data_IF_304039227277
#
_entry.id   IF_304039227277
#
_cell.length_a   1.000
_cell.length_b   1.000
_cell.length_c   1.000
_cell.angle_alpha   90.00
_cell.angle_beta   90.00
_cell.angle_gamma   90.00
#
_symmetry.space_group_name_H-M   'P 1'
#
loop_
_entity.id
_entity.type
_entity.pdbx_description
1 polymer ?
#
# COMPACT_ATOMS: atom_id res chain seq x y z
N UNK A 1 12.86 1.25 6.84
CA UNK A 1 11.58 0.80 6.36
C UNK A 1 11.11 -0.36 6.40
N UNK A 2 11.39 -1.42 5.89
CA UNK A 2 10.69 -2.57 6.01
C UNK A 2 10.80 -3.13 7.81
N UNK A 3 11.75 -2.95 8.21
CA UNK A 3 11.85 -3.23 9.53
C UNK A 3 10.54 -2.95 10.66
N UNK A 4 10.44 -1.61 10.09
CA UNK A 4 9.08 -0.90 10.90
C UNK A 4 7.93 -1.58 10.31
N UNK A 5 7.80 -1.27 9.57
CA UNK A 5 6.85 -1.85 8.74
C UNK A 5 6.46 -3.51 8.99
N UNK A 6 7.54 -4.02 9.79
CA UNK A 6 6.83 -5.31 9.88
C UNK A 6 6.74 -5.63 11.62
N UNK A 7 7.72 -4.78 12.17
CA UNK A 7 7.02 -4.34 13.67
C UNK A 7 5.45 -4.10 13.79
N UNK A 8 5.05 -3.26 12.78
CA UNK A 8 3.88 -2.69 13.04
C UNK A 8 2.86 -3.35 12.41
N UNK A 9 3.14 -4.36 11.83
CA UNK A 9 2.26 -5.02 10.93
C UNK A 9 1.06 -5.72 11.72
N UNK A 10 -0.22 -5.77 11.28
CA UNK A 10 -1.44 -5.97 11.90
C UNK A 10 -1.74 -5.17 12.78
N UNK A 11 -1.40 -4.00 13.24
CA UNK A 11 -1.37 -3.64 14.23
C UNK A 11 -2.35 -2.44 14.06
N UNK A 12 -3.02 -2.24 13.08
CA UNK A 12 -3.91 -1.03 12.39
C UNK A 12 -3.71 0.58 12.84
N UNK A 13 -2.83 0.98 13.05
CA UNK A 13 -2.07 2.14 13.83
C UNK A 13 -1.61 3.00 12.25
N UNK A 14 -3.22 4.05 12.70
CA UNK A 14 -3.47 5.04 11.57
C UNK A 14 -2.13 6.05 11.46
N UNK A 15 -1.78 6.66 12.13
CA UNK A 15 -0.24 7.50 12.21
C UNK A 15 0.66 6.57 11.64
N UNK A 16 1.13 5.10 11.78
CA UNK A 16 2.25 4.96 10.86
C UNK A 16 1.55 4.55 9.51
N UNK A 17 0.29 4.39 9.43
CA UNK A 17 0.23 3.95 8.33
C UNK A 17 -0.19 5.77 7.11
N UNK A 18 -0.35 6.95 7.50
CA UNK A 18 -0.51 8.89 7.20
C UNK A 18 1.20 8.43 7.31
N UNK A 19 2.10 8.23 8.33
CA UNK A 19 3.75 8.81 7.97
C UNK A 19 3.99 7.68 6.86
N UNK A 20 3.59 6.46 6.01
CA UNK A 20 4.39 5.56 5.01
C UNK A 20 3.50 6.66 4.14
N UNK A 21 2.61 6.81 4.26
CA UNK A 21 1.77 8.10 2.98
C UNK A 21 2.52 9.49 2.51
N UNK A 22 2.96 10.00 3.64
CA UNK A 22 3.60 11.10 3.65
C UNK A 22 4.83 10.61 2.76
N UNK A 23 5.41 9.64 2.82
CA UNK A 23 6.34 9.23 2.59
C UNK A 23 6.34 9.14 0.99
N UNK A 24 5.10 8.44 0.74
CA UNK A 24 4.82 7.91 -0.58
C UNK A 24 4.52 9.36 -1.81
N UNK A 25 4.36 10.73 -0.76
CA UNK A 25 3.58 11.58 -1.52
C UNK A 25 4.64 12.60 -1.88
N UNK A 26 5.83 12.48 -1.10
CA UNK A 26 6.99 13.22 -0.97
C UNK A 26 7.90 13.02 -2.51
N UNK A 27 7.32 13.40 -3.90
CA UNK A 27 8.16 13.30 -5.21
C UNK A 27 9.78 13.55 -4.47
N UNK A 28 11.17 12.38 -4.37
CA UNK A 28 12.01 12.28 -3.84
C UNK A 28 13.09 12.52 -4.73
N UNK A 29 13.78 14.07 -4.98
CA UNK A 29 14.13 14.51 -6.23
C UNK A 29 15.51 13.84 -6.41
N UNK A 30 16.25 12.87 -5.68
CA UNK A 30 17.29 11.84 -5.73
C UNK A 30 17.09 10.23 -5.47
N UNK A 31 16.81 9.71 -6.17
CA UNK A 31 17.58 8.32 -5.99
C UNK A 31 17.10 7.24 -4.84
N UNK A 32 15.92 7.76 -3.58
CA UNK A 32 15.70 6.94 -3.12
C UNK A 32 14.59 5.79 -3.41
N UNK A 33 15.17 4.72 -3.95
CA UNK A 33 14.66 3.65 -3.71
C UNK A 33 13.47 3.04 -3.40
N UNK A 34 13.08 3.47 -2.11
CA UNK A 34 12.55 3.49 -0.51
C UNK A 34 11.14 3.17 -1.23
N UNK A 35 10.17 4.09 -2.11
CA UNK A 35 9.06 4.37 -2.04
C UNK A 35 7.97 3.31 -2.43
N UNK A 36 8.87 2.01 -2.84
CA UNK A 36 8.11 0.88 -3.35
C UNK A 36 7.59 0.11 -2.04
N UNK A 37 9.02 -0.17 -1.01
CA UNK A 37 8.41 -0.49 0.54
C UNK A 37 7.57 0.18 1.16
N UNK A 38 7.58 1.33 1.19
CA UNK A 38 6.77 1.96 1.85
C UNK A 38 4.99 1.34 1.52
N UNK A 39 4.79 1.23 0.32
CA UNK A 39 3.49 0.92 0.04
C UNK A 39 3.09 -0.40 0.80
N UNK A 40 3.95 -0.92 0.27
CA UNK A 40 4.19 -2.52 0.67
C UNK A 40 3.82 -2.45 2.58
N UNK A 41 4.59 -1.42 3.24
CA UNK A 41 4.35 -1.49 4.78
C UNK A 41 3.00 -0.81 4.79
N UNK A 42 2.37 0.20 3.98
CA UNK A 42 0.90 0.28 4.18
C UNK A 42 0.33 -0.91 4.27
N UNK A 43 0.39 -1.72 3.44
CA UNK A 43 -0.25 -3.04 3.52
C UNK A 43 -0.26 -4.01 4.38
N UNK A 44 0.67 -3.60 4.64
CA UNK A 44 1.32 -5.10 6.45
C UNK A 44 0.65 -4.37 7.78
N UNK A 45 0.80 -3.01 7.67
CA UNK A 45 0.23 -2.11 9.08
C UNK A 45 -1.68 -2.75 8.64
N UNK A 46 -1.98 -2.33 8.03
CA UNK A 46 -3.54 -2.61 7.35
C UNK A 46 -4.32 -3.75 7.82
N UNK A 47 -2.91 -4.85 7.63
CA UNK A 47 -4.10 -5.95 7.13
C UNK A 47 -4.69 -6.55 8.32
N UNK A 48 -5.11 -6.85 9.27
CA UNK A 48 -5.63 -7.37 10.53
C UNK A 48 -6.94 -6.35 10.58
N UNK A 49 -7.34 -5.17 9.92
CA UNK A 49 -8.14 -4.83 10.30
C UNK A 49 -9.49 -4.35 8.95
N UNK A 50 -10.72 -5.08 9.50
CA UNK A 50 -10.99 -4.94 8.03
C UNK A 50 -11.82 -3.31 7.47
N UNK A 51 -11.82 -2.58 8.62
CA UNK A 51 -11.76 -0.86 8.27
C UNK A 51 -10.48 -0.43 7.62
N UNK A 52 -9.25 -1.08 8.25
CA UNK A 52 -8.01 -0.04 7.38
C UNK A 52 -8.17 -0.91 6.26
N UNK A 53 -8.66 -2.16 5.92
CA UNK A 53 -7.98 -2.41 4.96
C UNK A 53 -8.80 -1.84 3.35
N UNK A 54 -9.89 -1.43 3.73
CA UNK A 54 -11.44 -0.41 3.20
C UNK A 54 -10.48 0.88 2.95
N UNK A 55 -9.90 1.11 3.80
CA UNK A 55 -9.32 2.43 4.01
C UNK A 55 -8.03 2.45 2.93
N UNK A 56 -6.97 1.55 3.11
CA UNK A 56 -5.91 1.57 2.59
C UNK A 56 -6.03 0.95 0.63
N UNK A 57 -7.25 0.20 0.64
CA UNK A 57 -7.34 0.08 -1.05
C UNK A 57 -7.90 1.46 -1.66
N UNK A 58 -8.48 2.68 -0.94
CA UNK A 58 -8.85 3.78 -1.11
C UNK A 58 -7.66 4.50 -1.36
N UNK A 59 -6.40 4.50 -0.74
CA UNK A 59 -5.13 4.98 -0.37
C UNK A 59 -4.44 4.45 -1.54
N UNK A 60 -4.58 3.09 -1.82
CA UNK A 60 -3.46 2.70 -3.25
C UNK A 60 -4.41 2.89 -4.53
N UNK A 61 -5.63 2.70 -4.65
CA UNK A 61 -6.01 3.49 -6.33
C UNK A 61 -5.73 4.67 -6.43
N UNK A 62 -5.71 5.71 -5.32
CA UNK A 62 -5.23 6.81 -5.88
C UNK A 62 -3.64 7.10 -5.95
N UNK A 63 -2.68 6.49 -4.82
CA UNK A 63 -1.40 6.22 -6.12
C UNK A 63 -1.57 5.05 -6.85
N UNK A 64 -2.10 4.63 -7.40
CA UNK A 64 -2.49 4.25 -8.62
C UNK A 64 -2.50 5.18 -9.72
N UNK A 65 -3.30 5.80 -9.56
CA UNK A 65 -3.73 6.80 -10.94
C UNK A 65 -2.57 7.70 -10.87
N UNK A 66 -2.07 8.26 -9.40
CA UNK A 66 -1.36 9.46 -9.80
C UNK A 66 -0.05 9.32 -9.05
N UNK A 67 0.62 8.04 -8.95
CA UNK A 67 1.80 7.90 -8.27
C UNK A 67 2.48 7.87 -9.44
N UNK A 68 4.16 7.74 -9.13
CA UNK A 68 5.35 7.82 -10.29
C UNK A 68 5.33 6.10 -10.61
N UNK A 69 5.86 5.34 -11.30
CA UNK A 69 6.53 4.35 -11.98
C UNK A 69 6.61 3.65 -11.07
N UNK A 70 7.55 3.54 -9.67
CA UNK A 70 8.23 2.63 -8.76
C UNK A 70 7.05 2.35 -7.65
N UNK A 71 5.95 3.16 -7.59
CA UNK A 71 4.76 3.55 -7.47
C UNK A 71 3.76 2.71 -7.44
N UNK A 72 3.28 2.95 -8.71
CA UNK A 72 2.59 2.02 -9.78
C UNK A 72 2.59 0.70 -9.69
N UNK A 73 4.15 0.20 -9.91
CA UNK A 73 4.19 -1.38 -9.56
C UNK A 73 3.81 -1.72 -8.23
N UNK A 74 4.26 -1.10 -7.34
CA UNK A 74 4.01 -1.98 -6.50
C UNK A 74 2.80 -1.99 -5.62
N UNK A 75 1.85 -1.11 -5.96
CA UNK A 75 0.26 -1.53 -5.66
C UNK A 75 -0.63 -2.54 -5.99
N UNK A 76 -0.23 -3.25 -7.31
CA UNK A 76 -0.82 -4.25 -7.26
C UNK A 76 -0.72 -5.62 -6.48
N UNK A 77 1.01 -5.92 -5.73
CA UNK A 77 1.45 -6.25 -4.83
C UNK A 77 0.97 -5.99 -3.40
N UNK A 78 0.75 -4.88 -2.83
CA UNK A 78 -0.07 -4.33 -1.58
C UNK A 78 -1.51 -4.90 -1.65
N UNK A 79 -2.28 -4.30 -2.97
CA UNK A 79 -3.61 -4.91 -3.15
C UNK A 79 -3.47 -7.07 -2.97
N UNK A 80 -2.72 -6.93 -3.44
CA UNK A 80 -3.34 -9.06 -3.63
C UNK A 80 -2.54 -9.29 -2.14
N UNK A 81 -1.53 -8.56 -1.33
CA UNK A 81 -1.22 -9.13 0.01
C UNK A 81 -2.68 -9.02 0.95
N UNK A 82 -3.12 -7.87 1.09
CA UNK A 82 -4.38 -7.36 1.68
C UNK A 82 -5.57 -8.12 1.41
N UNK A 83 -5.54 -8.66 0.33
CA UNK A 83 -6.76 -9.67 -0.67
C UNK A 83 -6.28 -11.13 -0.54
N UNK A 84 -4.92 -11.91 0.45
CA UNK A 84 -5.22 -13.24 0.27
C UNK A 84 -6.27 -13.72 0.70
N UNK A 85 -6.70 -13.65 2.16
CA UNK A 85 -7.84 -14.51 2.53
C UNK A 85 -9.38 -14.01 2.08
N UNK A 86 -9.53 -12.79 1.99
CA UNK A 86 -11.24 -12.16 1.59
C UNK A 86 -10.81 -11.36 -0.29
N UNK A 87 -11.04 -11.88 -1.38
CA UNK A 87 -11.28 -11.69 -2.79
C UNK A 87 -12.41 -10.59 -3.07
N UNK A 88 -12.07 -9.54 -2.51
CA UNK A 88 -13.07 -8.56 -3.32
C UNK A 88 -12.78 -8.16 -4.44
N UNK A 89 -14.06 -8.32 -5.22
CA UNK A 89 -14.62 -8.41 -6.36
C UNK A 89 -13.98 -7.31 -7.31
N UNK A 90 -13.40 -6.08 -6.55
CA UNK A 90 -13.62 -4.95 -6.90
C UNK A 90 -11.85 -4.70 -7.74
N UNK A 91 -11.12 -5.27 -6.43
CA UNK A 91 -9.81 -5.76 -6.35
C UNK A 91 -9.41 -6.45 -7.58
N UNK A 92 -9.96 -7.70 -7.50
CA UNK A 92 -9.66 -8.53 -8.44
C UNK A 92 -10.04 -7.91 -9.99
N UNK A 93 -11.01 -7.69 -10.23
CA UNK A 93 -11.61 -6.86 -11.59
C UNK A 93 -10.03 -5.43 -11.97
N UNK A 94 -9.30 -4.78 -10.99
CA UNK A 94 -8.67 -3.70 -11.00
C UNK A 94 -7.71 -4.76 -11.30
N UNK A 95 -6.95 -5.89 -10.46
CA UNK A 95 -5.80 -6.06 -10.72
C UNK A 95 -5.78 -7.05 -12.33
N UNK A 96 -7.00 -7.91 -12.57
CA UNK A 96 -7.00 -8.29 -13.65
C UNK A 96 -6.93 -7.21 -15.22
N UNK A 97 -7.42 -6.04 -14.85
CA UNK A 97 -7.17 -4.79 -16.28
C UNK A 97 -5.77 -4.29 -16.30
N UNK A 98 -4.63 -4.40 -14.90
CA UNK A 98 -3.23 -4.63 -15.11
C UNK A 98 -2.50 -5.00 -15.05
N UNK A 99 -2.79 -6.55 -15.92
CA UNK A 99 -2.15 -7.44 -16.25
C UNK A 99 -1.92 -7.56 -17.43
#
# INVERSE_FOLDING_TARGET
MILHSCAYAGTGNVLKVQHFLGQCGQHLVKGESFQGPAVLGIAMVAMSEELGIEMTIRSLEHLLQYGDQNIRRAVPLALGLLCISNPKVNVMDTLSRLS
#
